data_IF_074566944056
#
_entry.id   IF_074566944056
#
_cell.length_a   1.000
_cell.length_b   1.000
_cell.length_c   1.000
_cell.angle_alpha   90.00
_cell.angle_beta   90.00
_cell.angle_gamma   90.00
#
_symmetry.space_group_name_H-M   'P 1'
#
loop_
_entity.id
_entity.type
_entity.pdbx_description
1 polymer ?
#
# COMPACT_ATOMS: atom_id res chain seq x y z
N UNK A 1 -13.27 -18.23 15.08
CA UNK A 1 -13.31 -16.91 15.73
C UNK A 1 -12.40 -15.71 15.48
N UNK A 2 -10.90 -16.09 15.86
CA UNK A 2 -10.12 -14.99 15.54
C UNK A 2 -10.20 -14.59 14.37
N UNK A 3 -9.85 -15.34 13.20
CA UNK A 3 -9.74 -14.91 11.75
C UNK A 3 -10.63 -14.45 11.13
N UNK A 4 -12.56 -15.26 11.87
CA UNK A 4 -13.37 -14.17 11.14
C UNK A 4 -13.22 -12.84 11.40
N UNK A 5 -12.86 -12.60 12.87
CA UNK A 5 -12.90 -10.83 13.20
C UNK A 5 -11.72 -10.26 12.58
N UNK A 6 -10.40 -11.12 12.04
CA UNK A 6 -9.29 -10.08 11.35
C UNK A 6 -9.75 -9.99 9.54
N UNK A 7 -10.78 -10.85 9.25
CA UNK A 7 -11.48 -11.04 8.15
C UNK A 7 -12.43 -9.93 7.72
N UNK A 8 -13.29 -9.63 8.86
CA UNK A 8 -14.13 -8.43 8.82
C UNK A 8 -13.33 -7.07 9.34
N UNK A 9 -12.42 -6.95 10.43
CA UNK A 9 -11.56 -5.90 10.25
C UNK A 9 -11.15 -5.25 9.06
N UNK A 10 -10.80 -6.12 8.17
CA UNK A 10 -10.21 -6.08 6.66
C UNK A 10 -11.18 -5.68 5.63
N UNK A 11 -11.88 -6.29 5.93
CA UNK A 11 -13.34 -5.34 4.98
C UNK A 11 -13.55 -3.78 5.88
N UNK A 12 -14.09 -3.99 7.06
CA UNK A 12 -14.12 -2.62 7.78
C UNK A 12 -13.33 -1.52 7.28
N UNK A 13 -12.18 -1.88 7.20
CA UNK A 13 -10.79 -1.42 6.93
C UNK A 13 -10.85 -0.94 5.35
N UNK A 14 -11.00 -1.39 4.41
CA UNK A 14 -11.21 -1.66 3.20
C UNK A 14 -12.33 -0.10 2.74
N UNK A 15 -13.34 -0.47 3.72
CA UNK A 15 -14.75 0.51 3.15
C UNK A 15 -14.48 1.98 3.63
N UNK A 16 -13.41 2.15 4.67
CA UNK A 16 -13.23 3.45 5.37
C UNK A 16 -13.92 3.50 6.77
N UNK A 17 -14.48 2.29 6.83
CA UNK A 17 -15.96 1.78 8.19
C UNK A 17 -15.15 1.84 9.56
N UNK A 18 -13.98 3.07 9.88
CA UNK A 18 -13.11 3.08 10.95
C UNK A 18 -13.85 2.83 12.42
N UNK A 19 -15.10 3.42 12.48
CA UNK A 19 -16.01 3.17 13.41
C UNK A 19 -16.41 1.62 13.68
N UNK A 20 -16.60 1.26 12.88
CA UNK A 20 -16.81 -0.20 13.08
C UNK A 20 -15.45 -1.38 12.97
N UNK A 21 -14.39 -0.98 12.40
CA UNK A 21 -13.12 -1.45 12.63
C UNK A 21 -13.32 -1.54 13.69
N UNK A 22 -12.76 -0.57 14.57
CA UNK A 22 -12.82 -0.08 16.33
C UNK A 22 -13.32 -0.86 17.20
N UNK A 23 -14.56 -1.11 16.89
CA UNK A 23 -15.18 -2.03 17.25
C UNK A 23 -15.26 -3.63 17.79
N UNK A 24 -14.61 -3.60 16.44
CA UNK A 24 -14.05 -4.99 16.35
C UNK A 24 -12.65 -5.37 16.71
N UNK A 25 -11.94 -4.48 17.11
CA UNK A 25 -10.76 -4.55 18.28
C UNK A 25 -10.85 -5.12 19.16
N UNK A 26 -11.98 -4.18 19.77
CA UNK A 26 -12.07 -4.86 21.16
C UNK A 26 -12.40 -6.18 21.35
N UNK A 27 -13.14 -6.74 20.26
CA UNK A 27 -13.17 -8.18 19.99
C UNK A 27 -11.83 -9.15 20.29
N UNK A 28 -10.83 -8.65 19.05
CA UNK A 28 -9.84 -8.96 18.95
C UNK A 28 -8.79 -8.72 19.62
N UNK A 29 -8.90 -8.42 20.88
CA UNK A 29 -7.86 -7.75 22.23
C UNK A 29 -8.24 -8.83 22.94
N UNK A 30 -9.43 -8.81 23.15
CA UNK A 30 -9.89 -10.51 24.16
C UNK A 30 -9.37 -11.49 23.53
N UNK A 31 -9.46 -12.09 22.50
CA UNK A 31 -8.73 -12.90 22.16
C UNK A 31 -7.10 -13.34 22.14
N UNK A 32 -6.55 -11.86 21.48
CA UNK A 32 -5.43 -11.74 21.26
C UNK A 32 -4.75 -10.47 21.27
N UNK A 33 -4.37 -10.19 22.80
CA UNK A 33 -3.86 -8.74 23.49
C UNK A 33 -2.59 -8.02 22.47
N UNK A 34 -1.69 -8.94 21.87
CA UNK A 34 -0.50 -7.96 20.82
C UNK A 34 -1.18 -7.92 19.43
N UNK A 35 -1.88 -8.66 18.86
CA UNK A 35 -2.93 -8.24 17.60
C UNK A 35 -3.60 -7.40 17.96
N UNK A 36 -4.98 -7.31 18.97
CA UNK A 36 -5.55 -6.28 19.03
C UNK A 36 -5.06 -4.99 19.15
N UNK A 37 -3.79 -4.76 19.87
CA UNK A 37 -3.00 -3.76 19.70
C UNK A 37 -2.51 -2.96 18.63
N UNK A 38 -2.13 -4.01 17.76
CA UNK A 38 -1.38 -3.61 16.66
C UNK A 38 -2.61 -2.92 15.36
N UNK A 39 -3.95 -3.91 15.53
CA UNK A 39 -4.84 -3.11 14.90
C UNK A 39 -5.51 -2.15 15.47
N UNK A 40 -5.55 -2.05 16.31
CA UNK A 40 -5.93 -0.39 17.73
C UNK A 40 -5.06 0.65 16.75
N UNK A 41 -3.48 0.71 16.61
CA UNK A 41 -2.51 1.33 15.64
C UNK A 41 -2.71 1.97 14.75
N UNK A 42 -3.01 1.05 13.93
CA UNK A 42 -3.49 0.67 12.56
C UNK A 42 -4.70 1.46 11.83
N UNK A 43 -5.97 1.29 12.86
CA UNK A 43 -7.34 2.15 13.17
C UNK A 43 -6.89 3.55 12.85
N UNK A 44 -6.28 4.02 14.42
CA UNK A 44 -5.62 5.44 15.12
C UNK A 44 -5.17 5.57 13.35
N UNK A 45 -4.28 5.51 12.73
CA UNK A 45 -3.07 5.63 11.86
C UNK A 45 -3.96 5.97 10.56
N UNK A 46 -5.25 5.12 10.39
CA UNK A 46 -6.15 5.66 9.25
C UNK A 46 -7.56 6.78 9.35
N UNK A 47 -7.06 7.21 10.62
CA UNK A 47 -7.90 8.02 11.40
C UNK A 47 -6.91 9.33 11.78
N UNK A 48 -5.74 9.67 10.85
CA UNK A 48 -4.88 10.53 11.33
C UNK A 48 -4.65 10.80 12.19
N UNK A 49 -4.31 9.92 13.70
CA UNK A 49 -4.17 10.17 14.84
C UNK A 49 -2.51 9.32 15.18
N UNK A 50 -1.54 10.37 14.44
CA UNK A 50 -0.41 9.90 14.02
C UNK A 50 0.70 9.60 15.39
N UNK A 51 0.00 10.58 16.82
CA UNK A 51 1.00 10.67 17.65
C UNK A 51 0.47 9.40 18.46
N UNK A 52 -0.51 9.18 18.97
CA UNK A 52 -1.02 7.95 19.42
C UNK A 52 -0.44 6.67 18.89
N UNK A 53 -0.69 6.46 17.52
CA UNK A 53 -0.41 5.30 17.18
C UNK A 53 1.12 5.51 17.06
N UNK A 54 1.89 6.19 16.93
CA UNK A 54 3.29 5.86 16.93
C UNK A 54 3.77 5.61 18.39
N UNK A 55 3.13 6.18 19.15
CA UNK A 55 3.60 5.79 21.13
C UNK A 55 3.07 4.51 21.11
N UNK A 56 1.86 4.16 20.39
CA UNK A 56 0.99 2.19 20.62
C UNK A 56 2.35 1.18 20.12
N UNK A 57 2.35 1.72 18.70
CA UNK A 57 3.43 1.16 18.09
C UNK A 57 4.96 0.80 18.75
N UNK A 58 5.23 2.01 19.24
CA UNK A 58 6.84 2.10 20.24
C UNK A 58 6.41 1.00 21.36
N UNK A 59 5.50 0.99 21.97
CA UNK A 59 5.41 0.03 23.41
C UNK A 59 5.18 -1.26 22.89
N UNK A 60 4.42 -1.38 21.76
CA UNK A 60 4.32 -2.59 21.18
C UNK A 60 5.41 -3.31 20.23
N UNK A 61 6.50 -2.03 19.99
CA UNK A 61 7.92 -3.38 19.15
C UNK A 61 8.82 -3.67 20.66
N UNK A 62 8.42 -3.10 21.22
CA UNK A 62 9.37 -3.47 23.09
C UNK A 62 9.20 -4.89 23.21
N UNK A 63 7.66 -4.76 23.26
CA UNK A 63 6.63 -6.09 23.96
C UNK A 63 7.00 -6.93 22.84
N UNK A 64 6.99 -6.96 21.63
CA UNK A 64 7.65 -8.11 20.70
C UNK A 64 8.69 -8.49 20.72
N UNK A 65 9.80 -7.84 20.84
CA UNK A 65 10.93 -8.25 21.03
C UNK A 65 10.83 -9.25 22.15
N UNK A 66 10.81 -8.84 23.20
CA UNK A 66 10.87 -9.26 24.81
C UNK A 66 9.81 -10.93 24.62
N UNK A 67 9.19 -10.64 23.73
CA UNK A 67 8.44 -11.96 23.23
C UNK A 67 8.97 -13.25 22.21
N UNK A 68 10.06 -12.31 21.61
CA UNK A 68 10.49 -13.20 20.65
C UNK A 68 9.75 -13.27 19.43
N UNK A 69 8.69 -12.58 19.07
CA UNK A 69 7.53 -13.18 18.03
C UNK A 69 7.75 -11.83 16.54
N UNK A 70 8.97 -12.48 15.92
CA UNK A 70 9.62 -11.81 15.12
C UNK A 70 8.39 -11.70 13.78
N UNK A 71 7.54 -12.49 13.64
CA UNK A 71 6.41 -12.04 12.72
C UNK A 71 5.85 -10.52 13.05
N UNK A 72 5.51 -10.58 14.38
CA UNK A 72 4.78 -9.13 14.73
C UNK A 72 5.47 -8.24 14.53
N UNK A 73 7.12 -8.43 15.13
CA UNK A 73 7.80 -7.40 15.22
C UNK A 73 8.45 -6.56 13.81
N UNK A 74 8.29 -7.91 12.68
CA UNK A 74 8.60 -6.90 11.40
C UNK A 74 7.39 -6.40 10.88
N UNK A 75 5.44 -6.43 11.38
CA UNK A 75 4.48 -6.27 11.06
C UNK A 75 4.57 -4.46 11.53
N UNK A 76 5.25 -4.69 12.11
CA UNK A 76 5.16 -3.68 13.73
C UNK A 76 6.09 -2.25 13.29
N UNK A 77 7.62 -2.64 12.65
CA UNK A 77 8.20 -2.38 11.69
C UNK A 77 7.80 -1.45 10.27
N UNK A 78 6.47 -2.44 9.23
CA UNK A 78 6.35 -2.00 8.36
C UNK A 78 4.85 -1.02 8.69
N UNK A 79 4.18 -0.90 9.91
CA UNK A 79 3.25 0.22 10.31
C UNK A 79 3.73 1.50 11.07
N UNK A 80 5.44 1.34 11.44
CA UNK A 80 6.08 2.51 11.57
C UNK A 80 6.08 3.06 10.60
N UNK A 81 7.11 2.29 9.59
CA UNK A 81 7.37 3.06 8.39
C UNK A 81 6.27 3.50 7.58
N UNK A 82 5.13 3.51 7.55
CA UNK A 82 3.95 3.86 6.81
C UNK A 82 3.78 5.29 7.53
N UNK A 83 4.15 5.17 9.19
CA UNK A 83 4.04 6.30 10.08
C UNK A 83 4.68 7.62 9.61
N UNK A 84 5.85 7.12 8.64
CA UNK A 84 6.96 7.94 9.17
C UNK A 84 6.71 8.98 7.41
N UNK A 85 6.63 7.99 6.68
CA UNK A 85 6.65 8.50 5.52
C UNK A 85 5.18 9.74 4.89
N UNK A 86 3.82 9.18 6.30
CA UNK A 86 3.00 10.29 6.09
C UNK A 86 3.35 11.62 7.07
N UNK A 87 4.42 11.99 7.59
CA UNK A 87 4.89 13.01 8.23
C UNK A 87 6.03 13.20 7.58
N UNK A 88 5.87 13.20 6.27
CA UNK A 88 7.05 13.77 5.39
C UNK A 88 8.04 14.18 5.63
N UNK A 89 8.75 13.01 5.97
CA UNK A 89 10.21 12.32 6.72
C UNK A 89 10.35 11.20 5.98
N UNK A 90 10.34 10.77 4.48
CA UNK A 90 10.01 9.27 3.89
C UNK A 90 11.71 8.81 4.29
N UNK A 91 13.10 9.43 4.54
CA UNK A 91 14.24 8.96 4.71
C UNK A 91 14.40 8.54 6.06
N UNK A 92 13.32 8.93 7.13
CA UNK A 92 13.63 8.11 8.28
C UNK A 92 12.95 6.33 8.11
N UNK A 93 11.93 6.34 7.28
CA UNK A 93 11.19 4.80 7.38
C UNK A 93 12.62 4.14 6.43
N UNK A 94 13.60 4.39 5.89
CA UNK A 94 14.60 3.48 5.10
C UNK A 94 15.10 2.42 6.00
N UNK A 95 16.12 3.11 7.37
CA UNK A 95 16.85 2.70 8.34
C UNK A 95 15.90 1.18 8.70
N UNK A 96 14.25 1.45 8.94
CA UNK A 96 13.36 0.88 9.56
C UNK A 96 13.07 -0.62 8.50
N UNK A 97 12.62 -0.04 7.09
CA UNK A 97 12.44 -0.83 6.20
C UNK A 97 13.04 -2.10 5.50
N UNK A 98 14.76 -1.42 5.70
CA UNK A 98 15.99 -2.41 5.66
C UNK A 98 16.15 -3.14 6.85
N UNK A 99 15.69 -2.67 7.80
CA UNK A 99 15.70 -3.54 9.16
C UNK A 99 14.67 -4.72 8.83
N UNK A 100 13.77 -4.52 9.11
CA UNK A 100 12.37 -5.36 8.57
C UNK A 100 12.44 -6.52 7.42
N UNK A 101 13.29 -5.79 6.16
CA UNK A 101 14.03 -6.80 5.49
C UNK A 101 14.90 -7.70 5.83
N UNK A 102 15.86 -7.59 6.46
CA UNK A 102 17.22 -8.23 7.01
C UNK A 102 16.30 -9.45 7.98
N UNK A 103 15.52 -8.60 8.49
CA UNK A 103 14.95 -9.60 9.69
C UNK A 103 13.06 -11.16 8.73
N UNK A 104 13.15 -10.44 7.80
CA UNK A 104 11.63 -11.51 7.12
C UNK A 104 12.60 -12.15 6.35
N UNK A 105 13.64 -12.28 5.38
CA UNK A 105 14.75 -12.82 4.89
C UNK A 105 15.25 -13.68 5.72
N UNK A 106 15.88 -13.82 7.17
CA UNK A 106 16.83 -14.52 7.60
C UNK A 106 15.25 -15.26 8.12
N UNK A 107 14.42 -15.26 8.68
CA UNK A 107 13.38 -15.72 9.34
C UNK A 107 12.65 -16.79 8.05
N UNK A 108 12.72 -15.95 6.58
CA UNK A 108 11.94 -16.60 5.54
C UNK A 108 10.71 -16.50 5.51
N UNK A 109 10.32 -15.35 5.83
CA UNK A 109 8.82 -14.89 6.02
C UNK A 109 8.59 -14.49 5.25
N UNK A 110 8.48 -15.24 3.89
CA UNK A 110 8.45 -14.62 1.69
C UNK A 110 7.17 -13.41 2.42
N UNK A 111 5.42 -13.58 2.41
CA UNK A 111 5.13 -12.88 2.90
C UNK A 111 5.23 -11.15 2.84
N UNK A 112 6.00 -11.19 4.61
CA UNK A 112 6.26 -9.91 5.20
C UNK A 112 7.44 -9.47 4.52
N UNK A 113 8.63 -10.33 3.22
CA UNK A 113 9.43 -9.69 3.32
C UNK A 113 8.78 -9.30 1.48
N UNK A 114 8.03 -9.59 1.06
CA UNK A 114 7.47 -8.77 -0.23
C UNK A 114 6.28 -8.04 0.13
N UNK A 115 6.00 -7.93 1.37
CA UNK A 115 5.24 -6.49 1.36
C UNK A 115 6.46 -5.73 1.90
N UNK A 116 7.64 -5.81 2.74
CA UNK A 116 8.79 -4.74 2.82
C UNK A 116 9.48 -4.44 1.32
N UNK A 117 9.63 -4.73 0.45
CA UNK A 117 10.10 -4.75 -0.79
C UNK A 117 8.73 -3.83 -1.47
N UNK A 118 7.58 -3.91 -1.22
CA UNK A 118 6.97 -3.00 -1.58
C UNK A 118 7.08 -1.55 -1.42
N UNK A 119 6.97 -1.55 0.05
CA UNK A 119 7.09 -0.40 1.17
C UNK A 119 8.88 0.62 0.24
N UNK A 120 9.77 -0.62 0.09
CA UNK A 120 10.97 0.40 -0.22
C UNK A 120 11.20 0.82 -1.14
N UNK A 121 10.60 -0.18 -2.60
CA UNK A 121 10.04 0.15 -3.81
C UNK A 121 9.69 1.19 -3.98
N UNK A 122 8.28 1.62 -2.74
CA UNK A 122 7.61 3.15 -2.83
C UNK A 122 8.44 4.01 -2.39
N UNK A 123 9.49 4.07 -0.96
CA UNK A 123 9.67 4.79 -0.53
C UNK A 123 11.24 5.83 -1.48
N UNK A 124 11.65 4.41 -2.89
CA UNK A 124 12.68 4.60 -3.40
C UNK A 124 11.65 5.65 -4.63
N UNK A 125 10.62 5.42 -5.10
CA UNK A 125 9.83 6.39 -5.93
C UNK A 125 9.38 7.92 -5.61
N UNK A 126 9.23 7.54 -4.31
CA UNK A 126 9.31 9.09 -3.60
C UNK A 126 10.44 9.93 -3.33
N UNK A 127 11.88 9.45 -3.24
CA UNK A 127 12.88 9.52 -3.03
C UNK A 127 13.81 10.12 -4.69
N UNK A 128 12.93 9.68 -5.65
CA UNK A 128 13.65 10.22 -7.00
C UNK A 128 14.20 9.79 -8.11
N UNK A 129 13.90 8.48 -7.32
CA UNK A 129 15.22 6.98 -8.09
C UNK A 129 14.05 5.85 -8.34
N UNK A 130 12.71 6.12 -9.60
CA UNK A 130 12.29 5.56 -10.09
C UNK A 130 12.74 4.27 -10.48
N UNK A 131 13.75 4.38 -11.27
CA UNK A 131 14.80 2.89 -12.02
C UNK A 131 15.07 2.34 -10.89
N UNK A 132 15.42 2.43 -9.70
CA UNK A 132 16.40 1.81 -8.86
C UNK A 132 14.81 1.27 -8.13
N UNK A 133 13.69 1.77 -7.89
CA UNK A 133 12.72 1.26 -7.64
C UNK A 133 11.94 -0.14 -8.35
N UNK A 134 12.17 0.61 -9.76
CA UNK A 134 11.61 -0.81 -11.05
C UNK A 134 12.07 -1.60 -11.00
N UNK A 135 13.61 -1.94 -10.46
CA UNK A 135 14.51 -2.77 -10.39
C UNK A 135 14.26 -3.70 -9.61
N UNK A 136 14.07 -3.18 -8.29
CA UNK A 136 13.85 -3.83 -7.05
C UNK A 136 12.31 -4.61 -7.11
N UNK A 137 11.62 -3.88 -8.13
CA UNK A 137 10.15 -4.71 -8.21
C UNK A 137 10.09 -5.70 -8.89
N UNK A 138 10.98 -5.48 -10.05
CA UNK A 138 11.03 -7.02 -11.33
C UNK A 138 11.63 -7.91 -10.40
N UNK A 139 12.67 -7.97 -9.49
CA UNK A 139 13.05 -8.99 -8.88
C UNK A 139 12.36 -9.75 -8.02
N UNK A 140 11.40 -9.21 -7.62
CA UNK A 140 10.77 -9.51 -6.27
C UNK A 140 9.25 -9.56 -6.29
N UNK A 141 8.46 -9.68 -7.58
CA UNK A 141 7.51 -9.19 -8.18
C UNK A 141 6.92 -10.89 -8.82
N UNK A 142 7.29 -11.59 -8.70
CA UNK A 142 6.93 -13.13 -9.29
C UNK A 142 6.39 -13.92 -7.68
N UNK A 143 7.12 -13.57 -6.40
CA UNK A 143 6.28 -14.03 -5.29
C UNK A 143 4.81 -13.09 -4.74
N UNK A 144 5.26 -12.18 -4.73
CA UNK A 144 3.94 -11.29 -4.80
C UNK A 144 2.78 -11.91 -5.64
N UNK A 145 3.12 -11.96 -7.12
CA UNK A 145 2.20 -12.32 -8.00
C UNK A 145 1.45 -13.85 -7.34
N UNK A 146 2.53 -14.77 -7.43
CA UNK A 146 2.08 -16.41 -7.20
C UNK A 146 1.22 -16.31 -6.01
N UNK A 147 1.71 -16.13 -4.38
CA UNK A 147 0.98 -16.16 -3.07
C UNK A 147 0.82 -14.97 -1.95
N UNK A 148 0.78 -13.96 -2.91
CA UNK A 148 0.66 -12.31 -2.35
C UNK A 148 -0.94 -12.51 -2.24
N UNK A 149 -1.73 -11.45 -0.96
CA UNK A 149 -2.34 -10.98 -0.64
C UNK A 149 -3.33 -10.14 -2.05
N UNK A 150 -4.47 -10.51 -2.49
CA UNK A 150 -5.05 -10.25 -3.90
C UNK A 150 -4.67 -8.71 -3.71
N UNK A 151 -4.89 -7.89 -2.99
CA UNK A 151 -4.87 -6.24 -2.19
C UNK A 151 -3.27 -6.32 -2.44
N UNK A 152 -2.21 -7.11 -2.53
CA UNK A 152 -0.95 -6.77 -2.76
C UNK A 152 -0.43 -6.91 -4.04
N UNK A 153 -1.23 -7.68 -5.00
CA UNK A 153 -0.85 -7.74 -5.98
C UNK A 153 -1.53 -7.01 -7.11
N UNK A 154 -2.69 -6.47 -6.43
CA UNK A 154 -2.53 -5.02 -7.18
C UNK A 154 -1.99 -3.56 -6.94
N UNK A 155 -1.85 -3.60 -5.21
CA UNK A 155 -0.57 -2.61 -5.11
C UNK A 155 0.76 -2.68 -5.72
N UNK A 156 0.76 -3.91 -6.08
CA UNK A 156 2.38 -4.37 -7.11
C UNK A 156 2.12 -3.66 -8.15
N UNK A 157 0.97 -4.22 -8.95
CA UNK A 157 1.11 -3.73 -10.24
C UNK A 157 1.03 -2.26 -10.42
N UNK A 158 0.13 -1.86 -9.99
CA UNK A 158 -0.43 -0.14 -9.63
C UNK A 158 1.45 0.58 -8.88
N UNK A 159 2.16 -0.14 -8.41
CA UNK A 159 3.43 0.52 -8.10
C UNK A 159 4.78 0.45 -9.11
N UNK A 160 4.47 -0.96 -10.03
CA UNK A 160 5.02 -0.91 -11.08
C UNK A 160 5.19 0.22 -12.08
N UNK A 161 3.57 0.47 -12.16
CA UNK A 161 2.78 1.66 -13.18
C UNK A 161 3.26 2.87 -12.98
N UNK A 162 3.67 2.72 -12.21
CA UNK A 162 3.72 4.81 -11.23
C UNK A 162 5.04 4.65 -11.21
N UNK A 163 6.14 3.54 -10.87
CA UNK A 163 7.46 3.26 -11.46
C UNK A 163 8.28 3.82 -12.91
N UNK A 164 7.05 2.78 -13.67
CA UNK A 164 7.44 3.01 -15.10
C UNK A 164 7.00 4.46 -15.36
N UNK A 165 6.19 5.12 -15.32
CA UNK A 165 5.80 6.22 -15.59
C UNK A 165 6.45 7.57 -15.17
N UNK A 166 7.26 7.63 -13.88
CA UNK A 166 8.10 8.10 -13.17
C UNK A 166 9.44 8.02 -13.89
N UNK A 167 10.09 7.04 -14.37
CA UNK A 167 11.04 6.64 -14.87
C UNK A 167 11.08 7.29 -16.79
N UNK A 168 9.80 7.64 -17.40
CA UNK A 168 9.65 7.70 -18.68
C UNK A 168 9.71 9.26 -18.47
N UNK A 169 9.89 9.71 -17.55
CA UNK A 169 9.75 11.28 -17.68
C UNK A 169 10.91 11.87 -18.56
N UNK A 170 12.36 11.04 -18.28
CA UNK A 170 13.22 11.11 -19.09
C UNK A 170 13.54 10.88 -20.36
N UNK A 171 12.83 10.08 -20.86
CA UNK A 171 12.84 8.97 -22.09
C UNK A 171 12.29 10.46 -23.15
N UNK A 172 13.05 9.56 -25.08
CA UNK A 172 12.58 10.20 -26.10
C UNK A 172 10.74 10.18 -26.43
N UNK A 173 10.09 10.95 -26.58
CA UNK A 173 9.22 10.46 -27.61
C UNK A 173 8.35 9.46 -27.82
N UNK A 174 8.99 8.80 -28.44
CA UNK A 174 9.15 7.28 -28.74
C UNK A 174 8.77 6.15 -27.88
N UNK A 175 9.89 6.29 -27.41
CA UNK A 175 10.20 5.24 -26.25
C UNK A 175 9.28 5.84 -24.81
N UNK A 176 9.05 6.75 -24.30
CA UNK A 176 8.03 7.34 -23.59
C UNK A 176 6.82 6.98 -23.48
N UNK A 177 6.45 7.27 -25.09
CA UNK A 177 4.60 6.43 -25.34
C UNK A 177 4.81 5.54 -24.58
N UNK A 178 5.78 4.45 -25.93
CA UNK A 178 5.93 2.96 -25.49
C UNK A 178 5.81 2.56 -24.17
N UNK A 179 6.18 3.42 -23.04
CA UNK A 179 6.58 3.02 -21.67
C UNK A 179 4.81 3.55 -21.24
N UNK A 180 4.72 4.27 -21.38
CA UNK A 180 3.18 4.76 -20.84
C UNK A 180 2.29 3.67 -21.05
N UNK A 181 2.01 2.90 -22.62
CA UNK A 181 1.51 2.42 -22.95
C UNK A 181 1.45 1.20 -22.32
N UNK A 182 2.51 0.43 -22.17
CA UNK A 182 2.90 -0.76 -20.59
C UNK A 182 2.32 -0.44 -19.49
N UNK A 183 2.43 0.45 -18.82
CA UNK A 183 2.17 1.24 -17.80
C UNK A 183 0.23 1.22 -17.55
N UNK A 184 -0.06 1.24 -18.49
CA UNK A 184 -1.42 1.32 -18.78
C UNK A 184 -2.15 0.15 -18.55
N UNK A 185 -1.51 -1.05 -19.22
CA UNK A 185 -2.07 -2.56 -18.53
C UNK A 185 -1.41 -2.56 -17.70
N UNK A 186 -0.46 -2.16 -16.70
CA UNK A 186 -0.28 -2.73 -15.34
C UNK A 186 -1.20 -1.90 -14.94
N UNK A 187 -2.05 -1.10 -15.21
CA UNK A 187 -3.07 -0.32 -13.82
C UNK A 187 -4.66 -1.24 -14.30
N UNK A 188 -4.26 -1.89 -15.77
CA UNK A 188 -5.58 -2.30 -15.52
C UNK A 188 -5.69 -3.92 -15.05
N UNK A 189 -4.66 -4.63 -15.13
CA UNK A 189 -4.38 -5.54 -13.78
C UNK A 189 -4.75 -4.90 -12.60
N UNK A 190 -4.11 -4.10 -11.93
CA UNK A 190 -4.19 -3.18 -11.46
C UNK A 190 -5.07 -3.12 -10.45
N UNK A 191 -6.60 -2.45 -11.51
CA UNK A 191 -7.72 -2.25 -11.50
C UNK A 191 -8.72 -3.81 -10.94
N UNK A 192 -8.16 -4.43 -11.95
CA UNK A 192 -9.18 -5.56 -12.13
C UNK A 192 -8.23 -6.92 -10.55
N UNK A 193 -7.17 -6.75 -10.17
CA UNK A 193 -7.20 -6.79 -8.86
C UNK A 193 -8.08 -6.08 -7.60
N UNK A 194 -8.08 -5.04 -7.60
CA UNK A 194 -9.07 -4.49 -6.61
C UNK A 194 -10.19 -4.04 -6.86
N UNK A 195 -11.04 -4.70 -7.99
CA UNK A 195 -12.07 -5.00 -7.92
C UNK A 195 -12.47 -6.35 -7.46
N UNK A 196 -11.60 -7.65 -7.59
CA UNK A 196 -11.92 -8.74 -6.45
C UNK A 196 -11.90 -8.83 -5.29
N UNK A 197 -11.38 -7.53 -4.62
CA UNK A 197 -11.43 -7.05 -2.96
C UNK A 197 -12.46 -5.75 -2.88
N UNK A 198 -13.36 -5.29 -4.16
CA UNK A 198 -14.01 -4.25 -4.39
C UNK A 198 -13.89 -3.39 -3.16
N UNK A 199 -12.47 -2.78 -3.57
CA UNK A 199 -11.68 -1.96 -2.80
C UNK A 199 -12.04 -0.48 -3.47
N UNK A 200 -13.00 0.45 -3.68
CA UNK A 200 -13.27 0.93 -4.27
C UNK A 200 -12.44 2.57 -4.41
N UNK A 201 -11.72 3.00 -3.17
CA UNK A 201 -10.79 4.09 -3.22
C UNK A 201 -9.42 3.48 -3.84
N UNK A 202 -8.94 2.54 -3.95
CA UNK A 202 -8.40 2.31 -4.87
C UNK A 202 -8.00 2.13 -6.54
N UNK A 203 -9.47 1.60 -6.67
CA UNK A 203 -10.54 2.04 -7.97
C UNK A 203 -9.93 3.05 -8.47
N UNK A 204 -10.76 3.82 -7.49
CA UNK A 204 -10.76 5.79 -7.85
C UNK A 204 -9.36 5.87 -8.22
N UNK A 205 -8.32 5.57 -7.46
CA UNK A 205 -6.99 6.42 -7.54
C UNK A 205 -6.68 5.55 -8.95
N UNK A 206 -6.39 4.88 -9.40
CA UNK A 206 -6.24 3.66 -10.50
C UNK A 206 -6.76 4.80 -11.78
N UNK A 207 -8.20 5.05 -11.43
CA UNK A 207 -8.85 5.18 -13.20
C UNK A 207 -8.28 6.62 -13.02
N UNK A 208 -8.29 7.66 -11.99
CA UNK A 208 -7.71 9.10 -11.92
C UNK A 208 -6.49 8.95 -12.69
N UNK A 209 -5.41 8.10 -12.46
CA UNK A 209 -3.88 7.78 -13.07
C UNK A 209 -4.30 7.48 -14.59
N UNK A 210 -4.93 6.94 -14.80
CA UNK A 210 -5.07 6.39 -16.10
C UNK A 210 -5.70 7.38 -16.83
N UNK A 211 -6.45 8.31 -16.12
CA UNK A 211 -7.06 9.03 -16.83
C UNK A 211 -5.93 9.88 -17.05
N UNK A 212 -5.08 10.97 -16.21
CA UNK A 212 -3.89 11.19 -16.61
C UNK A 212 -3.15 10.93 -18.28
N UNK A 213 -2.41 9.50 -18.00
CA UNK A 213 -1.61 8.60 -18.96
C UNK A 213 -3.19 8.87 -19.86
N UNK A 214 -4.13 8.67 -20.37
CA UNK A 214 -4.90 8.47 -21.65
C UNK A 214 -4.62 10.09 -22.28
N UNK A 215 -4.56 11.05 -21.05
CA UNK A 215 -4.66 12.79 -21.53
C UNK A 215 -3.05 13.01 -22.29
N UNK A 216 -2.56 12.36 -21.39
CA UNK A 216 -0.69 12.74 -22.05
C UNK A 216 -0.90 11.87 -23.37
N UNK A 217 -1.41 10.87 -23.68
CA UNK A 217 -1.29 9.78 -25.08
C UNK A 217 -2.51 10.40 -25.65
N UNK A 218 -2.98 11.72 -25.50
CA UNK A 218 -4.10 12.03 -26.71
C UNK A 218 -5.12 11.56 -26.69
N UNK A 219 -5.29 9.88 -26.18
CA UNK A 219 -6.64 9.33 -26.42
C UNK A 219 -7.77 9.63 -25.48
N UNK A 220 -8.21 10.81 -26.25
CA UNK A 220 -9.80 11.21 -25.27
C UNK A 220 -10.96 10.30 -25.28
N UNK A 221 -11.07 9.32 -26.03
CA UNK A 221 -12.31 8.77 -25.55
C UNK A 221 -12.36 7.80 -24.82
N UNK A 222 -10.47 7.37 -24.47
CA UNK A 222 -10.14 6.37 -22.95
C UNK A 222 -10.30 6.92 -21.88
N UNK A 223 -9.72 8.32 -21.66
CA UNK A 223 -9.25 9.22 -21.20
C UNK A 223 -10.67 9.54 -20.22
N UNK A 224 -12.20 9.99 -21.60
CA UNK A 224 -13.67 10.32 -20.87
C UNK A 224 -13.98 9.18 -19.71
N UNK A 225 -13.98 7.85 -20.63
CA UNK A 225 -14.60 7.20 -20.03
C UNK A 225 -13.75 6.48 -18.12
N UNK A 226 -12.33 6.38 -18.25
CA UNK A 226 -11.64 6.87 -16.80
C UNK A 226 -12.04 8.18 -16.07
N UNK A 227 -12.38 9.11 -16.78
CA UNK A 227 -13.08 10.43 -16.02
C UNK A 227 -14.57 10.24 -15.22
N UNK A 228 -15.08 9.17 -16.69
CA UNK A 228 -16.81 9.28 -15.70
C UNK A 228 -16.83 8.22 -14.57
N UNK A 229 -15.92 7.50 -14.80
CA UNK A 229 -15.68 6.46 -13.87
C UNK A 229 -15.03 6.83 -12.50
N UNK A 230 -14.31 7.97 -12.36
CA UNK A 230 -13.69 8.50 -11.40
C UNK A 230 -14.91 9.73 -11.11
N UNK A 231 -15.57 10.41 -11.45
CA UNK A 231 -16.33 10.97 -11.20
C UNK A 231 -17.94 9.97 -10.11
N UNK A 232 -17.95 9.02 -10.43
CA UNK A 232 -18.86 8.05 -10.07
C UNK A 232 -18.52 8.01 -8.57
N UNK A 233 -17.20 6.91 -8.71
CA UNK A 233 -16.58 7.01 -7.59
C UNK A 233 -15.98 7.92 -6.72
N UNK A 234 -15.71 9.33 -7.01
CA UNK A 234 -15.21 10.49 -6.44
C UNK A 234 -16.76 10.49 -5.51
N UNK A 235 -18.03 10.64 -6.04
CA UNK A 235 -18.95 10.80 -4.76
C UNK A 235 -19.56 10.17 -3.76
N UNK A 236 -19.60 8.93 -3.88
CA UNK A 236 -19.74 7.69 -3.24
C UNK A 236 -18.83 7.78 -1.78
N UNK A 237 -17.06 8.44 -2.47
CA UNK A 237 -16.62 7.87 -1.24
C UNK A 237 -16.06 9.33 -0.53
N UNK A 238 -15.49 9.65 0.67
CA UNK A 238 -15.34 10.32 1.68
C UNK A 238 -13.55 11.19 1.12
N UNK A 239 -13.42 12.49 1.20
CA UNK A 239 -12.28 13.25 1.10
C UNK A 239 -11.00 12.36 1.87
N UNK A 240 -10.09 11.43 2.08
CA UNK A 240 -9.10 11.53 3.10
C UNK A 240 -7.81 11.86 2.31
N UNK A 241 -7.74 13.12 2.35
CA UNK A 241 -6.28 14.23 1.94
C UNK A 241 -5.84 13.74 0.74
N UNK A 242 -4.69 13.03 0.66
CA UNK A 242 -4.02 13.24 -0.99
C UNK A 242 -3.77 11.60 -0.37
N UNK A 243 -4.81 10.43 -0.68
CA UNK A 243 -4.57 9.08 -0.65
C UNK A 243 -3.21 8.42 -2.05
N UNK A 244 -3.23 9.01 -2.73
CA UNK A 244 -2.46 8.61 -3.96
C UNK A 244 -1.04 9.04 -3.68
N UNK A 245 -0.76 9.86 -2.94
CA UNK A 245 0.67 10.12 -2.58
C UNK A 245 1.32 9.52 -1.01
N UNK A 246 0.68 9.11 -0.54
CA UNK A 246 0.11 8.88 0.90
C UNK A 246 0.19 7.31 0.97
N UNK A 247 -0.14 6.63 0.24
CA UNK A 247 -0.43 4.95 -0.17
C UNK A 247 0.89 4.73 -1.24
N UNK A 248 0.74 3.24 -0.85
CA UNK A 248 1.25 2.26 -1.61
C UNK A 248 0.13 1.53 -2.09
#
# INVERSE_FOLDING_TARGET
MLCDQKIQFDRAMHDGKYHLADSLVTGITALHSTEGVYRKAVVLQAQNQMTEAHKLLQKLLIHCQKIRNTEMVISVLLSVAELYWRSSSPTIALPVLLQALALSKEYRLQYLASETVLNLAFAQLILGIPEQALSLLHMAIEPILADGAVLDKGRAMFLVAKCQVASAASYDPPNKAEALEAAIENLNEAKNYFAKVDCKERIRDVVYFQARLYHTLGKTQERNRCAMLFRQLHQELPSHGVPLINHL
#
